data_IF_343839206914
#
_entry.id   IF_343839206914
#
_cell.length_a   1.000
_cell.length_b   1.000
_cell.length_c   1.000
_cell.angle_alpha   90.00
_cell.angle_beta   90.00
_cell.angle_gamma   90.00
#
_symmetry.space_group_name_H-M   'P 1'
#
loop_
_entity.id
_entity.type
_entity.pdbx_description
1 polymer ?
#
# COMPACT_ATOMS: atom_id res chain seq x y z
N UNK A 1 -10.54 4.18 12.08
CA UNK A 1 -11.88 2.94 11.90
C UNK A 1 -13.10 4.04 12.90
N UNK A 2 -13.18 4.28 14.40
CA UNK A 2 -13.76 5.51 14.59
C UNK A 2 -14.54 6.41 13.89
N UNK A 3 -13.75 7.46 13.82
CA UNK A 3 -14.30 8.23 12.69
C UNK A 3 -14.66 7.90 11.79
N UNK A 4 -14.04 7.00 10.76
CA UNK A 4 -15.12 6.99 9.57
C UNK A 4 -16.46 6.35 9.28
N UNK A 5 -16.83 5.81 10.53
CA UNK A 5 -18.05 5.29 10.73
C UNK A 5 -19.15 6.57 11.43
N UNK A 6 -18.37 7.29 11.71
CA UNK A 6 -19.02 8.53 12.78
C UNK A 6 -19.17 9.40 11.21
N UNK A 7 -18.12 9.58 10.29
CA UNK A 7 -18.78 10.18 9.45
C UNK A 7 -19.71 9.89 8.31
N UNK A 8 -19.58 8.60 8.03
CA UNK A 8 -20.80 7.74 7.73
C UNK A 8 -22.21 8.04 8.02
N UNK A 9 -21.93 7.50 9.44
CA UNK A 9 -23.45 7.80 10.02
C UNK A 9 -24.20 9.42 9.84
N UNK A 10 -23.16 9.89 9.81
CA UNK A 10 -23.23 11.65 9.94
C UNK A 10 -24.01 12.23 8.84
N UNK A 11 -23.04 11.80 7.35
CA UNK A 11 -23.33 12.06 6.52
C UNK A 11 -24.82 11.17 5.82
N UNK A 12 -24.82 10.01 5.98
CA UNK A 12 -26.36 9.45 5.86
C UNK A 12 -26.90 9.78 5.81
N UNK A 13 -26.98 10.88 7.53
CA UNK A 13 -28.13 11.26 7.89
C UNK A 13 -28.33 12.66 7.78
N UNK A 14 -27.26 13.45 7.08
CA UNK A 14 -27.57 14.83 6.93
C UNK A 14 -27.65 14.62 5.48
N UNK A 15 -26.79 14.02 4.84
CA UNK A 15 -26.81 13.91 3.32
C UNK A 15 -26.69 12.52 2.37
N UNK A 16 -28.09 12.04 2.83
CA UNK A 16 -28.08 10.36 1.65
C UNK A 16 -27.95 10.46 0.08
N UNK A 17 -28.23 11.48 -0.34
CA UNK A 17 -27.73 11.56 -1.45
C UNK A 17 -26.01 11.49 -2.18
N UNK A 18 -25.40 11.78 -0.90
CA UNK A 18 -23.80 11.65 -1.24
C UNK A 18 -23.43 10.05 -1.31
N UNK A 19 -24.46 8.99 -0.85
CA UNK A 19 -24.32 7.72 -0.77
C UNK A 19 -25.00 7.08 -1.67
N UNK A 20 -25.73 7.66 -2.70
CA UNK A 20 -26.54 6.85 -3.78
C UNK A 20 -25.52 6.90 -4.79
N UNK A 21 -24.59 7.70 -5.15
CA UNK A 21 -23.69 7.56 -6.31
C UNK A 21 -23.08 6.10 -6.03
N UNK A 22 -23.76 4.98 -6.34
CA UNK A 22 -23.17 3.68 -6.77
C UNK A 22 -21.70 3.46 -8.12
N UNK A 23 -21.67 4.46 -8.72
CA UNK A 23 -20.61 4.55 -9.46
C UNK A 23 -18.88 4.72 -8.65
N UNK A 24 -19.56 5.61 -7.68
CA UNK A 24 -18.56 5.69 -6.52
C UNK A 24 -17.89 4.83 -6.20
N UNK A 25 -19.07 4.18 -5.14
CA UNK A 25 -18.65 3.05 -4.61
C UNK A 25 -18.48 1.78 -5.25
N UNK A 26 -19.00 1.45 -6.40
CA UNK A 26 -18.19 0.66 -7.61
C UNK A 26 -16.86 0.42 -7.73
N UNK A 27 -16.42 2.15 -7.87
CA UNK A 27 -15.16 2.27 -8.45
C UNK A 27 -14.20 2.34 -7.27
N UNK A 28 -14.59 2.40 -5.89
CA UNK A 28 -14.26 2.29 -4.74
C UNK A 28 -13.63 0.86 -4.15
N UNK A 29 -14.95 -0.01 -4.69
CA UNK A 29 -14.74 -1.86 -4.54
C UNK A 29 -13.63 -2.12 -5.74
N UNK A 30 -13.92 -1.82 -6.51
CA UNK A 30 -12.82 -1.70 -7.77
C UNK A 30 -11.07 -1.52 -6.90
N UNK A 31 -10.91 -0.53 -6.50
CA UNK A 31 -9.74 -0.17 -6.02
C UNK A 31 -9.07 -1.28 -5.06
N UNK A 32 -10.52 -1.43 -3.77
CA UNK A 32 -10.05 -2.44 -2.74
C UNK A 32 -9.82 -4.00 -3.45
N UNK A 33 -10.27 -4.54 -4.32
CA UNK A 33 -10.35 -5.73 -4.83
C UNK A 33 -9.05 -5.89 -5.33
N UNK A 34 -8.54 -4.96 -5.94
CA UNK A 34 -6.92 -4.58 -7.34
C UNK A 34 -6.10 -4.10 -5.94
N UNK A 35 -6.15 -3.63 -5.30
CA UNK A 35 -5.37 -3.46 -3.82
C UNK A 35 -5.21 -4.49 -3.33
N UNK A 36 -5.69 -5.06 -2.94
CA UNK A 36 -5.63 -6.37 -2.21
C UNK A 36 -5.43 -7.62 -2.65
N UNK A 37 -5.39 -7.54 -4.11
CA UNK A 37 -4.93 -8.68 -4.97
C UNK A 37 -3.48 -8.29 -5.47
N UNK A 38 -3.23 -7.00 -5.79
CA UNK A 38 -1.60 -6.51 -5.53
C UNK A 38 -0.65 -7.57 -4.27
N UNK A 39 -1.39 -7.10 -3.14
CA UNK A 39 -0.58 -7.31 -1.98
C UNK A 39 -0.86 -8.51 -1.78
N UNK A 40 -1.63 -9.63 -1.90
CA UNK A 40 -1.54 -11.11 -1.84
C UNK A 40 -0.25 -11.57 -2.87
N UNK A 41 -0.34 -10.42 -4.58
CA UNK A 41 0.67 -11.23 -5.26
C UNK A 41 2.17 -11.06 -4.98
N UNK A 42 2.11 -9.71 -4.25
CA UNK A 42 2.86 -9.31 -3.81
C UNK A 42 3.87 -10.61 -2.28
N UNK A 43 3.30 -10.96 -1.55
CA UNK A 43 3.39 -11.79 -1.00
C UNK A 43 3.87 -13.37 -1.27
N UNK A 44 2.83 -13.61 -2.67
CA UNK A 44 2.75 -14.85 -3.42
C UNK A 44 4.17 -14.96 -4.09
N UNK A 45 4.61 -14.03 -4.72
CA UNK A 45 5.72 -13.59 -5.70
C UNK A 45 6.92 -13.26 -4.71
N UNK A 46 6.88 -12.87 -3.33
CA UNK A 46 7.69 -12.93 -2.51
C UNK A 46 8.33 -14.11 -1.63
N UNK A 47 7.03 -15.04 -1.91
CA UNK A 47 7.41 -16.04 -1.25
C UNK A 47 8.10 -16.88 0.30
N UNK A 48 9.67 -17.24 0.21
CA UNK A 48 9.76 -17.55 1.13
C UNK A 48 10.77 -16.00 1.65
N UNK A 49 10.95 -15.21 0.98
CA UNK A 49 11.70 -14.12 1.31
C UNK A 49 10.41 -13.18 1.64
N UNK A 50 9.15 -13.29 1.78
CA UNK A 50 7.96 -12.24 2.86
C UNK A 50 8.05 -12.77 3.94
N UNK A 51 8.77 -11.67 4.37
CA UNK A 51 8.56 -11.44 6.20
C UNK A 51 7.26 -10.43 6.90
N UNK A 52 6.42 -10.63 7.80
CA UNK A 52 5.81 -9.41 8.06
C UNK A 52 6.30 -8.29 8.89
N UNK A 53 7.60 -9.00 9.11
CA UNK A 53 8.45 -8.05 10.54
C UNK A 53 9.87 -7.47 8.94
N UNK A 54 10.42 -6.06 9.19
CA UNK A 54 11.22 -6.01 8.39
C UNK A 54 12.51 -6.93 9.69
N UNK A 55 13.04 -7.84 8.05
CA UNK A 55 14.23 -8.49 8.48
C UNK A 55 15.26 -7.87 9.01
N UNK A 56 15.53 -7.91 10.04
CA UNK A 56 16.94 -7.17 10.69
C UNK A 56 18.31 -8.08 10.37
N UNK A 57 18.40 -9.55 10.54
CA UNK A 57 19.32 -10.61 10.41
C UNK A 57 18.80 -11.33 9.01
N UNK A 58 20.58 -11.41 8.25
CA UNK A 58 20.78 -11.82 7.02
C UNK A 58 20.69 -13.31 6.87
N UNK A 59 19.70 -13.67 6.89
CA UNK A 59 19.64 -15.25 6.66
C UNK A 59 20.06 -15.82 5.42
N UNK A 60 21.08 -16.68 5.01
CA UNK A 60 21.80 -16.96 4.06
C UNK A 60 21.04 -17.64 2.83
N UNK A 61 19.67 -17.71 3.13
CA UNK A 61 18.96 -17.59 1.59
C UNK A 61 17.87 -16.85 1.48
N UNK A 62 18.31 -15.71 1.97
CA UNK A 62 17.27 -14.44 1.54
C UNK A 62 17.87 -14.06 0.12
N UNK A 63 16.68 -14.19 -0.87
CA UNK A 63 17.24 -14.06 -2.35
C UNK A 63 16.39 -12.32 -2.21
N UNK A 64 17.16 -11.28 -3.50
CA UNK A 64 16.50 -9.99 -4.14
C UNK A 64 15.46 -10.50 -4.96
N UNK A 65 14.22 -10.17 -4.57
CA UNK A 65 13.31 -11.11 -5.53
C UNK A 65 12.92 -9.24 -6.57
N UNK A 66 13.17 -9.28 -7.72
CA UNK A 66 12.30 -8.52 -8.71
C UNK A 66 12.01 -8.76 -9.61
N UNK A 67 11.45 -9.71 -9.83
CA UNK A 67 10.11 -10.55 -10.88
C UNK A 67 8.72 -10.67 -10.09
N UNK A 68 8.21 -10.46 -10.98
CA UNK A 68 6.25 -10.25 -11.05
C UNK A 68 6.40 -9.06 -10.51
N UNK A 69 5.53 -8.40 -9.61
CA UNK A 69 4.68 -6.94 -9.08
C UNK A 69 5.93 -6.49 -8.75
N UNK A 70 7.07 -6.98 -8.21
CA UNK A 70 8.53 -6.47 -7.55
C UNK A 70 9.03 -5.81 -8.97
N UNK A 71 9.10 -6.38 -10.14
CA UNK A 71 9.54 -5.48 -11.52
C UNK A 71 8.87 -4.43 -11.96
N UNK A 72 7.63 -3.87 -11.03
CA UNK A 72 7.04 -2.69 -11.51
C UNK A 72 6.89 -1.41 -10.57
N UNK A 73 7.22 -2.47 -9.34
CA UNK A 73 7.59 -1.24 -7.96
C UNK A 73 8.21 -2.16 -6.69
N UNK A 74 8.90 -1.70 -6.13
CA UNK A 74 9.85 -2.06 -4.84
C UNK A 74 8.78 -2.63 -3.86
N UNK A 75 7.97 -1.69 -3.50
CA UNK A 75 7.25 -2.23 -2.02
C UNK A 75 5.93 -2.05 -3.01
N UNK A 76 5.27 -3.32 -3.81
CA UNK A 76 3.90 -3.73 -3.91
C UNK A 76 2.69 -3.91 -3.14
N UNK A 77 3.49 -4.26 -1.81
CA UNK A 77 2.43 -4.58 -0.67
C UNK A 77 2.15 -3.46 0.05
N UNK A 78 3.07 -2.46 0.06
CA UNK A 78 3.02 -1.02 0.35
C UNK A 78 1.80 -0.25 -0.47
N UNK A 79 2.37 -0.05 -1.72
CA UNK A 79 0.87 0.51 -2.85
C UNK A 79 -0.04 -0.23 -2.95
N UNK A 80 -0.47 -1.75 -3.14
CA UNK A 80 -1.24 -2.31 -2.62
C UNK A 80 -2.55 -2.31 -1.29
N UNK A 81 -1.88 -1.78 -0.11
CA UNK A 81 -1.89 -1.22 0.88
C UNK A 81 -2.88 0.17 0.98
N UNK A 82 -1.92 0.97 0.47
CA UNK A 82 -2.20 2.03 0.01
C UNK A 82 -3.45 2.57 -0.97
N UNK A 83 -3.81 1.62 -1.71
CA UNK A 83 -4.60 1.60 -2.45
C UNK A 83 -6.18 0.97 -2.26
N UNK A 84 -5.44 0.26 -1.57
CA UNK A 84 -6.94 -0.29 -0.79
C UNK A 84 -7.49 0.08 0.38
N UNK A 85 -6.19 1.00 1.02
CA UNK A 85 -6.92 1.66 2.50
C UNK A 85 -7.59 3.19 1.63
N UNK A 86 -7.30 3.72 0.48
CA UNK A 86 -8.37 5.08 -0.01
C UNK A 86 -9.32 4.65 -0.39
N UNK A 87 -9.42 3.14 -1.27
CA UNK A 87 -10.49 2.23 -2.19
C UNK A 87 -11.65 2.38 -1.03
N UNK A 88 -11.38 1.98 -0.07
CA UNK A 88 -11.91 1.36 1.45
C UNK A 88 -13.30 2.62 1.81
N UNK A 89 -12.55 3.86 1.63
CA UNK A 89 -13.26 5.19 2.24
C UNK A 89 -13.81 5.75 1.24
N UNK A 90 -13.53 5.51 -0.29
CA UNK A 90 -14.27 6.07 -1.45
C UNK A 90 -15.50 5.11 -1.68
N UNK A 91 -15.00 3.71 -1.51
CA UNK A 91 -16.54 2.99 -1.31
C UNK A 91 -17.14 3.11 -0.70
N UNK A 92 -17.44 3.89 0.82
CA UNK A 92 -18.10 4.47 1.53
C UNK A 92 -18.71 5.95 1.11
N UNK A 93 -17.91 6.89 0.53
CA UNK A 93 -17.93 8.02 -0.11
C UNK A 93 -18.18 8.90 1.01
N UNK A 94 -16.80 8.93 1.52
CA UNK A 94 -16.61 9.71 2.75
C UNK A 94 -15.13 10.17 2.09
N UNK A 95 -15.33 11.64 2.02
CA UNK A 95 -14.87 12.38 1.46
C UNK A 95 -13.15 12.87 2.85
N UNK A 96 -13.51 12.99 3.54
CA UNK A 96 -12.76 13.19 5.07
C UNK A 96 -11.97 12.46 5.21
N UNK A 97 -12.49 11.01 5.56
CA UNK A 97 -11.72 10.14 5.77
C UNK A 97 -11.10 9.32 4.47
N UNK A 98 -11.41 9.63 3.28
CA UNK A 98 -10.52 9.26 2.42
C UNK A 98 -9.12 9.99 2.32
N UNK A 99 -9.07 11.45 2.49
CA UNK A 99 -8.10 11.92 2.86
C UNK A 99 -7.40 12.14 3.76
N UNK A 100 -7.84 11.72 5.24
CA UNK A 100 -7.22 11.18 5.99
C UNK A 100 -6.25 10.19 5.89
N UNK A 101 -7.11 8.52 5.10
CA UNK A 101 -6.31 7.73 5.22
C UNK A 101 -5.17 7.69 4.02
N UNK A 102 -5.62 8.21 3.21
CA UNK A 102 -4.54 8.46 2.28
C UNK A 102 -3.42 9.04 2.77
N UNK A 103 -3.57 10.43 3.60
CA UNK A 103 -2.20 10.79 4.22
C UNK A 103 -1.52 10.11 5.27
N UNK A 104 -2.43 9.23 6.33
CA UNK A 104 -1.80 8.73 7.68
C UNK A 104 -1.35 6.92 6.76
N UNK A 105 -1.69 6.84 6.00
CA UNK A 105 -1.05 5.37 5.19
C UNK A 105 -0.06 6.14 4.60
N UNK A 106 0.12 6.74 3.84
CA UNK A 106 1.15 7.16 2.76
C UNK A 106 2.29 8.09 4.03
N UNK A 107 2.03 8.53 5.33
CA UNK A 107 3.14 9.34 5.96
C UNK A 107 4.14 7.89 6.61
N UNK A 108 2.80 6.95 6.83
CA UNK A 108 3.46 5.68 7.38
C UNK A 108 4.26 5.06 6.71
N UNK A 109 4.14 4.83 5.31
CA UNK A 109 5.12 3.93 4.53
C UNK A 109 6.07 5.16 4.17
N UNK A 110 6.06 6.40 4.09
CA UNK A 110 7.10 7.42 3.86
C UNK A 110 8.15 6.96 5.00
N UNK A 111 7.86 6.67 5.98
CA UNK A 111 8.65 6.84 7.43
C UNK A 111 9.22 5.15 6.81
N UNK A 112 8.62 4.08 6.88
CA UNK A 112 9.11 2.83 6.63
C UNK A 112 9.82 2.69 5.85
N UNK A 113 10.06 2.89 4.20
CA UNK A 113 10.13 2.29 3.31
C UNK A 113 11.51 2.78 3.51
N UNK A 114 11.83 4.14 3.67
CA UNK A 114 13.72 4.15 4.03
C UNK A 114 14.37 3.32 4.82
N UNK A 115 13.65 3.23 6.33
CA UNK A 115 14.01 2.43 6.81
C UNK A 115 14.38 1.07 6.76
N UNK A 116 13.31 0.33 6.08
CA UNK A 116 13.82 -1.12 5.27
C UNK A 116 14.98 -1.19 4.07
N UNK A 117 14.75 0.34 3.35
CA UNK A 117 15.71 0.08 2.22
C UNK A 117 16.79 0.09 2.94
N UNK A 118 17.34 0.62 4.04
CA UNK A 118 18.44 1.36 4.58
C UNK A 118 19.02 -0.72 4.71
N UNK A 119 18.30 -1.70 5.19
CA UNK A 119 18.63 -2.80 5.58
C UNK A 119 18.84 -3.68 4.58
N UNK A 120 17.89 -3.89 3.40
CA UNK A 120 17.90 -4.33 1.95
C UNK A 120 19.57 -3.53 1.32
N UNK A 121 19.73 -2.23 1.87
CA UNK A 121 21.22 -2.00 0.85
C UNK A 121 22.33 -2.85 2.01
N UNK A 122 21.96 -3.16 2.99
CA UNK A 122 23.43 -3.94 3.89
C UNK A 122 23.07 -4.89 3.66
N UNK A 123 22.08 -5.50 3.19
CA UNK A 123 21.88 -6.98 2.91
C UNK A 123 22.54 -7.58 1.21
N UNK A 124 21.89 -6.84 0.03
CA UNK A 124 22.27 -7.06 -0.56
C UNK A 124 23.30 -6.11 -1.61
N UNK A 125 23.72 -5.35 -1.51
CA UNK A 125 24.64 -4.25 -1.72
C UNK A 125 24.30 -3.45 -2.68
N UNK A 126 25.35 -3.66 -4.04
CA UNK A 126 25.44 -2.94 -5.61
C UNK A 126 24.35 -3.42 -6.13
N UNK A 127 23.79 -4.76 -5.61
CA UNK A 127 22.34 -5.48 -6.64
C UNK A 127 21.05 -4.50 -5.91
N UNK A 128 20.88 -4.22 -5.02
CA UNK A 128 19.64 -3.44 -4.33
C UNK A 128 20.12 -2.08 -5.12
N UNK A 129 20.75 -1.41 -5.07
CA UNK A 129 21.20 0.11 -5.64
C UNK A 129 20.75 -0.31 -7.00
N UNK A 130 21.04 -1.22 -8.15
CA UNK A 130 21.07 -1.15 -9.72
C UNK A 130 19.26 -1.56 -9.35
N UNK A 131 18.48 -1.97 -8.35
CA UNK A 131 17.23 -2.07 -8.33
C UNK A 131 16.80 -0.94 -8.36
N UNK A 132 17.20 -0.34 -7.22
CA UNK A 132 16.48 1.33 -6.48
C UNK A 132 16.65 1.88 -7.88
N UNK A 133 17.35 2.50 -8.57
CA UNK A 133 17.39 3.14 -9.50
C UNK A 133 16.35 2.61 -10.79
N UNK A 134 16.32 1.37 -11.19
CA UNK A 134 15.22 0.99 -12.59
C UNK A 134 13.73 1.41 -11.89
N UNK A 135 13.88 0.87 -10.40
CA UNK A 135 12.01 0.65 -10.34
C UNK A 135 11.73 1.07 -9.28
N UNK A 136 10.69 2.06 -9.22
CA UNK A 136 10.17 3.06 -8.48
C UNK A 136 9.80 2.47 -6.89
N UNK A 137 9.64 3.44 -5.60
CA UNK A 137 9.23 2.51 -4.64
C UNK A 137 7.48 1.82 -4.36
N UNK A 138 7.03 2.79 -5.70
CA UNK A 138 5.77 2.49 -6.03
C UNK A 138 4.27 3.40 -4.60
N UNK A 139 5.11 4.05 -3.83
CA UNK A 139 4.22 5.42 -3.15
C UNK A 139 4.59 6.49 -3.52
N UNK A 140 3.97 7.28 -4.00
CA UNK A 140 4.12 8.90 -4.59
C UNK A 140 5.10 9.46 -3.63
N UNK A 141 6.38 10.71 -4.48
CA UNK A 141 7.31 11.26 -2.92
C UNK A 141 7.66 10.72 -2.07
N UNK A 142 8.06 9.48 -2.48
CA UNK A 142 9.30 8.19 -1.58
C UNK A 142 10.34 7.82 -2.92
N UNK A 143 11.18 7.85 -2.63
CA UNK A 143 12.11 7.33 -3.53
C UNK A 143 13.14 6.53 -3.01
#
# INVERSE_FOLDING_TARGET
>A
MIFSLLEYLVEIYLFPGLKEHWWISNFGLAMVVIGESIRKLAIITAGRAFTHQIKVDHEEHHELVRHGVYGFVRHPGYSGFLMWSVGTQIMLCNPISMVAFALVVWRFFSQRIPYEEYFLEQFFGSRYEVYAEQVPSGIPFVN
#
